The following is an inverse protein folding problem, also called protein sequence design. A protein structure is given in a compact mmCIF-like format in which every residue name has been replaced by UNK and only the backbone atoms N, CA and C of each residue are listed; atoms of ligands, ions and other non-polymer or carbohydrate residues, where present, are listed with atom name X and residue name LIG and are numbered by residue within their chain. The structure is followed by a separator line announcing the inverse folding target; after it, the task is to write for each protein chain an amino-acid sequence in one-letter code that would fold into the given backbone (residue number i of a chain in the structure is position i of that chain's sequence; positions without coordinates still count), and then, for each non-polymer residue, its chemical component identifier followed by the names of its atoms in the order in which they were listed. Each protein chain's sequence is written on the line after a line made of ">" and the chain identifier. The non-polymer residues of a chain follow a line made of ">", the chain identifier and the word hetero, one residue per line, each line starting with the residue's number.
data_IF_254024394292
#
_entry.id   IF_254024394292
#
_cell.length_a   1.000
_cell.length_b   1.000
_cell.length_c   1.000
_cell.angle_alpha   90.00
_cell.angle_beta   90.00
_cell.angle_gamma   90.00
#
_symmetry.space_group_name_H-M   'P 1'
#
loop_
_entity.id
_entity.type
_entity.pdbx_description
1 polymer ?
#
# COMPACT_ATOMS: atom_id res chain seq x y z
N UNK A 1 53.05 17.29 18.48
CA UNK A 1 52.19 17.92 18.81
C UNK A 1 51.82 18.69 17.62
N UNK A 2 50.33 18.60 16.78
CA UNK A 2 50.05 19.28 15.59
C UNK A 2 50.82 18.27 14.45
N UNK A 3 50.27 17.66 14.17
CA UNK A 3 49.93 16.75 12.86
C UNK A 3 49.13 15.58 12.40
N UNK A 4 48.65 15.36 13.26
CA UNK A 4 47.67 13.77 13.57
C UNK A 4 46.04 14.02 13.85
N UNK A 5 46.06 15.68 14.08
CA UNK A 5 44.39 15.60 14.68
C UNK A 5 43.41 16.55 13.24
N UNK A 6 43.78 15.87 12.28
CA UNK A 6 43.66 16.55 10.86
C UNK A 6 42.93 15.59 9.88
N UNK A 7 42.70 14.00 10.15
CA UNK A 7 42.23 12.71 9.13
C UNK A 7 40.99 12.43 10.49
N UNK A 8 40.36 12.71 11.25
CA UNK A 8 39.44 11.66 12.19
C UNK A 8 38.08 12.50 11.35
N UNK A 9 38.36 13.51 11.56
CA UNK A 9 37.09 14.45 10.64
C UNK A 9 36.18 14.32 9.32
N UNK A 10 36.71 13.14 8.39
CA UNK A 10 36.04 13.07 7.09
C UNK A 10 35.08 11.66 7.25
N UNK A 11 35.08 11.06 8.28
CA UNK A 11 34.52 9.57 8.22
C UNK A 11 33.01 9.67 8.36
N UNK A 12 31.97 10.73 8.92
CA UNK A 12 30.67 10.17 9.61
C UNK A 12 30.30 11.44 8.87
N UNK A 13 30.07 11.60 7.81
CA UNK A 13 28.51 12.00 7.22
C UNK A 13 27.86 10.99 5.64
N UNK A 14 28.03 9.67 5.75
CA UNK A 14 27.30 9.24 5.12
C UNK A 14 26.13 8.28 6.10
N UNK A 15 25.64 8.90 6.85
CA UNK A 15 24.11 8.17 7.07
C UNK A 15 23.31 7.95 5.83
N UNK A 16 23.22 7.32 5.02
CA UNK A 16 22.48 6.89 4.27
C UNK A 16 21.65 6.06 4.75
N UNK A 17 20.48 7.74 5.04
CA UNK A 17 18.63 7.43 5.04
C UNK A 17 18.75 6.44 3.95
N UNK A 18 17.70 5.37 4.24
CA UNK A 18 17.26 4.44 2.86
C UNK A 18 16.13 5.17 2.55
N UNK A 19 16.42 5.88 1.46
CA UNK A 19 15.81 6.96 0.78
C UNK A 19 14.34 6.14 0.17
N UNK A 20 13.36 6.69 0.51
CA UNK A 20 11.52 6.13 0.12
C UNK A 20 10.74 6.64 0.74
N UNK A 21 10.13 7.20 -0.21
CA UNK A 21 8.88 8.26 0.73
C UNK A 21 7.49 6.64 0.85
N UNK A 22 7.08 6.95 1.73
CA UNK A 22 6.32 5.91 2.37
C UNK A 22 5.18 6.56 2.45
N UNK A 23 3.61 6.10 1.97
CA UNK A 23 2.61 6.46 2.24
C UNK A 23 1.01 5.34 2.83
N UNK A 24 0.54 5.75 3.53
CA UNK A 24 -0.57 4.65 4.21
C UNK A 24 -1.75 5.03 3.67
N UNK A 25 -2.83 4.60 3.21
CA UNK A 25 -3.84 4.93 2.78
C UNK A 25 -4.87 4.30 3.18
N UNK A 26 -6.37 4.43 3.68
CA UNK A 26 -7.13 3.52 4.27
C UNK A 26 -8.19 4.29 4.33
N UNK A 27 -9.25 3.06 3.97
CA UNK A 27 -10.58 3.52 5.10
C UNK A 27 -11.29 2.75 5.18
N UNK A 28 -12.54 2.98 6.00
CA UNK A 28 -13.66 2.46 6.45
C UNK A 28 -14.68 2.37 6.31
N UNK A 29 -15.29 1.23 5.33
CA UNK A 29 -16.76 1.30 4.87
C UNK A 29 -17.57 0.78 5.95
N UNK A 30 -19.27 0.09 5.59
CA UNK A 30 -20.01 -0.80 5.69
C UNK A 30 -19.44 -1.79 6.55
N UNK A 31 -18.94 -2.72 5.66
CA UNK A 31 -18.28 -3.72 5.47
C UNK A 31 -17.08 -4.23 5.72
N UNK A 32 -16.41 -3.31 4.87
CA UNK A 32 -14.72 -3.72 4.91
C UNK A 32 -13.88 -2.32 5.46
N UNK A 33 -12.94 -2.66 5.71
CA UNK A 33 -11.42 -1.72 6.17
C UNK A 33 -10.25 -2.36 5.23
N UNK A 34 -9.97 -1.46 4.51
CA UNK A 34 -9.16 -0.99 3.77
C UNK A 34 -7.52 -0.56 4.30
N UNK A 35 -6.35 -1.38 4.05
CA UNK A 35 -5.45 -0.76 4.11
C UNK A 35 -4.49 -0.81 2.97
N UNK A 36 -3.63 -0.20 2.58
CA UNK A 36 -3.05 0.17 1.50
C UNK A 36 -1.84 0.76 1.46
N UNK A 37 -0.63 -0.19 1.51
CA UNK A 37 0.75 0.36 2.22
C UNK A 37 1.50 1.00 1.02
N UNK A 38 2.14 1.95 0.91
CA UNK A 38 3.29 2.38 -0.72
C UNK A 38 4.68 2.86 -0.23
N UNK A 39 5.53 2.04 -0.50
CA UNK A 39 6.54 2.00 -0.49
C UNK A 39 7.43 2.48 -1.64
N UNK A 40 7.62 3.98 -2.42
CA UNK A 40 8.76 4.48 -3.09
C UNK A 40 9.66 4.28 -2.84
N UNK A 41 10.80 3.90 -3.77
CA UNK A 41 11.91 3.86 -3.91
C UNK A 41 13.05 4.73 -5.77
N UNK A 42 13.78 5.59 -5.20
CA UNK A 42 14.14 5.99 -6.17
C UNK A 42 13.42 6.69 -7.00
N UNK A 43 12.41 7.37 -7.24
CA UNK A 43 10.91 7.86 -7.62
C UNK A 43 10.75 6.54 -8.59
N UNK A 44 11.39 5.63 -9.29
CA UNK A 44 11.11 4.60 -10.23
C UNK A 44 10.62 3.33 -9.94
N UNK A 45 10.75 2.75 -8.40
CA UNK A 45 10.18 1.13 -7.89
C UNK A 45 9.06 2.02 -6.82
N UNK A 46 8.04 1.38 -7.01
CA UNK A 46 7.14 1.19 -6.09
C UNK A 46 6.56 -0.61 -5.17
N UNK A 47 6.49 -0.42 -3.62
CA UNK A 47 6.22 -1.77 -3.86
C UNK A 47 4.76 -1.12 -2.49
N UNK A 48 3.75 -2.14 -2.92
CA UNK A 48 2.80 -2.42 -2.61
C UNK A 48 2.49 -3.11 -1.17
N UNK A 49 1.86 -2.76 -0.13
CA UNK A 49 1.19 -4.42 0.48
C UNK A 49 -0.17 -3.72 1.16
N UNK A 50 -0.57 -4.48 1.88
CA UNK A 50 -1.80 -4.24 2.85
C UNK A 50 -3.09 -5.19 3.15
N UNK A 51 -3.76 -4.82 3.70
CA UNK A 51 -5.35 -6.08 3.72
C UNK A 51 -6.50 -5.28 3.34
N UNK A 52 -7.41 -6.23 3.32
CA UNK A 52 -8.80 -6.17 2.82
C UNK A 52 -9.63 -7.04 4.00
N UNK A 53 -9.92 -5.84 4.85
CA UNK A 53 -10.63 -7.08 6.32
C UNK A 53 -12.32 -6.89 6.20
N UNK A 54 -12.48 -7.65 6.54
CA UNK A 54 -14.26 -7.59 6.87
C UNK A 54 -13.99 -7.31 8.11
N UNK A 55 -15.48 -6.47 8.47
CA UNK A 55 -15.97 -5.89 9.58
C UNK A 55 -17.18 -5.73 9.85
N UNK A 56 -17.80 -6.55 8.19
CA UNK A 56 -19.61 -5.95 9.12
C UNK A 56 -19.95 -6.82 9.93
N UNK A 57 -21.08 -6.65 10.44
CA UNK A 57 -22.05 -7.74 11.51
C UNK A 57 -21.97 -8.83 10.95
N UNK A 58 -22.48 -9.23 10.00
CA UNK A 58 -22.67 -10.84 9.53
C UNK A 58 -21.29 -11.32 9.33
N UNK A 59 -21.37 -13.19 9.34
CA UNK A 59 -20.20 -14.04 8.92
C UNK A 59 -19.80 -13.51 7.60
N UNK A 60 -18.36 -13.40 8.00
CA UNK A 60 -17.57 -12.73 6.81
C UNK A 60 -17.53 -13.97 5.49
N UNK A 61 -17.59 -13.82 4.25
CA UNK A 61 -17.91 -13.98 2.87
C UNK A 61 -16.55 -15.13 2.85
N UNK A 62 -16.77 -16.07 2.33
CA UNK A 62 -15.54 -17.46 2.10
C UNK A 62 -14.49 -16.49 1.32
N UNK A 63 -14.74 -16.15 0.21
CA UNK A 63 -13.90 -15.78 -1.02
C UNK A 63 -14.41 -14.36 -1.54
N UNK A 64 -13.60 -12.78 -2.10
CA UNK A 64 -13.72 -12.02 -2.42
C UNK A 64 -13.30 -11.74 -3.35
N UNK A 65 -13.81 -10.95 -4.52
CA UNK A 65 -12.61 -10.16 -5.88
C UNK A 65 -13.00 -8.82 -5.29
N UNK A 66 -11.84 -8.35 -5.90
CA UNK A 66 -11.43 -6.76 -5.78
C UNK A 66 -10.82 -6.41 -6.50
N UNK A 67 -10.80 -5.02 -6.94
CA UNK A 67 -10.38 -4.17 -8.12
C UNK A 67 -9.60 -2.90 -7.32
N UNK A 68 -7.97 -2.49 -7.79
CA UNK A 68 -7.93 -1.58 -7.19
C UNK A 68 -7.39 -0.54 -8.29
N UNK A 69 -7.39 0.59 -8.27
CA UNK A 69 -7.72 1.58 -9.20
C UNK A 69 -6.97 3.41 -8.80
N UNK A 70 -5.56 3.53 -9.11
CA UNK A 70 -5.15 4.89 -8.73
C UNK A 70 -4.54 5.70 -9.76
N UNK A 71 -4.93 6.66 -9.81
CA UNK A 71 -4.82 7.85 -11.15
C UNK A 71 -5.76 7.40 -12.10
N UNK A 72 -5.33 7.70 -13.23
CA UNK A 72 -6.10 7.82 -14.48
C UNK A 72 -4.99 6.01 -15.24
N UNK A 73 -4.10 5.78 -15.01
CA UNK A 73 -3.68 4.74 -15.95
C UNK A 73 -3.54 3.55 -14.37
N UNK A 74 -3.32 3.45 -13.51
CA UNK A 74 -2.82 2.40 -13.00
C UNK A 74 -4.15 1.38 -12.44
N UNK A 75 -3.82 0.29 -12.29
CA UNK A 75 -5.38 -1.05 -12.33
C UNK A 75 -4.81 -2.33 -11.71
N UNK A 76 -5.23 -2.29 -10.77
CA UNK A 76 -4.75 -4.07 -9.81
C UNK A 76 -5.90 -4.63 -9.93
N UNK A 77 -5.92 -5.77 -9.64
CA UNK A 77 -7.27 -6.49 -9.51
C UNK A 77 -6.88 -8.18 -8.62
N UNK A 78 -7.78 -8.75 -8.23
CA UNK A 78 -7.59 -10.14 -7.58
C UNK A 78 -7.73 -10.61 -8.91
N UNK A 79 -6.72 -11.54 -9.61
CA UNK A 79 -6.90 -12.58 -11.00
C UNK A 79 -7.80 -13.50 -10.73
N UNK A 80 -8.26 -14.15 -9.36
CA UNK A 80 -9.56 -14.87 -9.36
C UNK A 80 -9.87 -14.55 -7.51
N UNK A 81 -11.34 -15.34 -7.35
CA UNK A 81 -11.96 -15.36 -6.07
C UNK A 81 -10.88 -15.85 -5.01
N UNK A 82 -10.40 -14.78 -4.35
CA UNK A 82 -9.43 -14.04 -3.12
C UNK A 82 -9.52 -14.95 -1.85
N UNK A 83 -9.21 -16.03 -1.08
CA UNK A 83 -10.23 -16.62 0.04
C UNK A 83 -9.73 -15.28 0.95
N UNK A 84 -10.68 -15.65 1.74
CA UNK A 84 -10.42 -14.45 3.17
C UNK A 84 -9.87 -15.52 4.38
N UNK A 85 -8.37 -15.23 4.95
CA UNK A 85 -7.69 -16.10 6.09
C UNK A 85 -8.43 -15.25 7.50
N UNK A 86 -8.96 -15.63 8.48
CA UNK A 86 -9.53 -15.46 9.39
C UNK A 86 -10.18 -13.66 8.70
N UNK A 87 -11.28 -13.47 7.89
CA UNK A 87 -11.91 -12.18 7.80
C UNK A 87 -10.94 -11.51 6.85
N UNK A 88 -9.92 -11.69 6.38
CA UNK A 88 -8.83 -10.90 5.62
C UNK A 88 -8.43 -11.88 4.62
N UNK A 89 -8.14 -10.79 3.40
CA UNK A 89 -6.95 -10.63 2.28
C UNK A 89 -5.85 -10.36 2.68
N UNK A 90 -4.50 -10.17 2.32
CA UNK A 90 -3.60 -10.00 3.03
C UNK A 90 -2.69 -10.07 1.57
N UNK A 91 -1.98 -8.39 1.21
CA UNK A 91 -1.09 -8.98 -0.16
C UNK A 91 0.38 -8.35 0.47
N UNK A 92 1.56 -8.36 -0.32
CA UNK A 92 2.69 -8.05 -0.11
C UNK A 92 3.65 -8.59 -1.01
N UNK A 93 4.46 -7.19 -0.65
CA UNK A 93 5.75 -7.00 -1.27
C UNK A 93 5.41 -6.93 -3.29
N UNK A 94 4.05 -6.47 -3.83
CA UNK A 94 3.69 -6.30 -4.67
C UNK A 94 4.71 -5.00 -5.29
N UNK A 95 5.92 -5.51 -6.46
CA UNK A 95 7.16 -4.44 -6.99
C UNK A 95 6.32 -3.98 -8.28
N UNK A 96 6.70 -3.08 -8.32
CA UNK A 96 6.06 -2.48 -10.01
C UNK A 96 7.53 -1.59 -10.24
N UNK A 97 8.27 -1.67 -11.22
CA UNK A 97 9.37 -0.89 -11.59
C UNK A 97 8.70 -0.82 -13.00
N UNK A 98 8.89 1.27 -13.09
CA UNK A 98 8.33 1.77 -13.95
C UNK A 98 7.03 1.84 -14.17
N UNK A 99 6.48 1.92 -13.08
CA UNK A 99 4.89 2.11 -13.05
C UNK A 99 5.02 3.92 -13.12
N UNK A 100 3.43 3.90 -13.00
CA UNK A 100 2.68 5.13 -12.56
C UNK A 100 3.38 4.89 -10.44
N UNK A 101 4.06 5.96 -10.47
CA UNK A 101 3.90 6.52 -8.74
C UNK A 101 3.17 7.03 -8.11
N UNK A 102 2.62 6.32 -7.57
CA UNK A 102 1.55 6.51 -6.53
C UNK A 102 1.92 7.91 -5.89
N UNK A 103 1.23 8.96 -5.66
CA UNK A 103 1.79 9.82 -5.06
C UNK A 103 0.59 10.04 -3.48
N UNK A 104 1.01 10.90 -2.51
CA UNK A 104 0.80 10.92 -1.35
C UNK A 104 -0.88 11.78 -1.39
N UNK A 105 -0.97 12.47 -2.14
CA UNK A 105 -2.12 12.92 -2.56
C UNK A 105 -2.84 12.04 -3.02
N UNK A 106 -2.05 11.17 -3.94
CA UNK A 106 -3.51 10.35 -5.25
C UNK A 106 -4.82 9.93 -4.05
N UNK A 107 -6.03 9.58 -5.00
CA UNK A 107 -6.93 8.73 -4.15
C UNK A 107 -6.90 7.51 -4.89
N UNK A 108 -6.99 6.35 -3.84
CA UNK A 108 -7.26 5.21 -4.28
C UNK A 108 -8.66 4.42 -4.58
N UNK A 109 -9.53 4.37 -5.31
CA UNK A 109 -10.64 3.92 -5.61
C UNK A 109 -10.04 1.88 -5.36
N UNK A 110 -10.91 1.36 -4.57
CA UNK A 110 -10.97 -0.16 -4.53
C UNK A 110 -12.69 -0.41 -4.00
N UNK A 111 -12.65 -1.44 -5.12
CA UNK A 111 -14.00 -1.82 -5.12
C UNK A 111 -14.03 -3.31 -5.01
N UNK A 112 -14.80 -4.15 -3.54
CA UNK A 112 -14.87 -5.30 -3.65
C UNK A 112 -16.35 -6.10 -3.42
N UNK A 113 -16.08 -7.20 -4.08
CA UNK A 113 -17.42 -7.87 -4.79
C UNK A 113 -17.54 -8.88 -3.95
N UNK A 114 -18.77 -9.49 -3.30
CA UNK A 114 -18.83 -10.81 -2.38
C UNK A 114 -20.22 -11.40 -2.70
N UNK A 115 -20.64 -12.22 -2.33
CA UNK A 115 -21.97 -13.06 -2.71
C UNK A 115 -23.09 -12.25 -3.27
N UNK A 116 -22.93 -11.38 -4.67
CA UNK A 116 -23.32 -10.32 -5.78
C UNK A 116 -23.73 -9.64 -4.80
N UNK A 117 -23.08 -8.41 -3.76
CA UNK A 117 -22.76 -7.63 -3.00
C UNK A 117 -21.65 -7.10 -3.69
N UNK A 118 -21.69 -5.19 -3.50
CA UNK A 118 -20.75 -4.59 -4.03
C UNK A 118 -20.22 -3.40 -2.91
N UNK A 119 -19.03 -2.89 -2.88
CA UNK A 119 -18.42 -1.81 -1.97
C UNK A 119 -17.54 -1.40 -2.44
N UNK A 120 -17.84 0.40 -2.70
CA UNK A 120 -16.66 1.02 -3.03
C UNK A 120 -15.97 1.98 -2.01
N UNK A 121 -14.76 1.76 -1.90
CA UNK A 121 -13.96 2.85 -1.33
C UNK A 121 -13.08 3.72 -1.68
N UNK A 122 -12.96 5.10 -0.91
CA UNK A 122 -12.20 6.03 -1.98
C UNK A 122 -10.85 6.06 -0.87
N UNK A 123 -9.64 5.39 -1.10
CA UNK A 123 -8.41 5.63 0.48
C UNK A 123 -7.69 6.92 -0.02
N UNK A 124 -7.82 7.66 1.45
CA UNK A 124 -6.83 8.59 1.23
C UNK A 124 -5.28 8.17 2.57
N UNK A 125 -4.79 9.42 2.01
CA UNK A 125 -3.73 9.23 3.33
C UNK A 125 -3.76 10.15 4.93
N UNK A 126 -4.68 11.03 4.76
CA UNK A 126 -5.43 11.59 6.15
C UNK A 126 -6.78 11.32 5.72
N UNK A 127 -6.73 10.57 7.74
CA UNK A 127 -7.88 10.34 8.33
C UNK A 127 -8.74 11.70 9.14
#
# INVERSE_FOLDING_TARGET
>A
MKQILLLVTLVLLMSGCVDGDKYSFSESGDNWEILYEVVVTNDVEQQTAGSIKYIGDNKAPETIDYKIQYNSLGQGSSDEESPLKFGAVKFKNITCGNCEIIQKDDEIEVEIMWEGQTEKLILTTDK
#
